data_IF_751663662080
#
_entry.id   IF_751663662080
#
_cell.length_a   1.000
_cell.length_b   1.000
_cell.length_c   1.000
_cell.angle_alpha   90.00
_cell.angle_beta   90.00
_cell.angle_gamma   90.00
#
_symmetry.space_group_name_H-M   'P 1'
#
loop_
_entity.id
_entity.type
_entity.pdbx_description
1 polymer ?
#
# COMPACT_ATOMS: atom_id res chain seq x y z
N UNK A 1 5.40 -0.34 -14.10
CA UNK A 1 4.39 -0.41 -13.43
C UNK A 1 4.15 -1.06 -11.96
N UNK A 2 4.54 -1.09 -10.72
CA UNK A 2 5.22 -1.95 -9.77
C UNK A 2 3.24 -2.51 -9.44
N UNK A 3 3.61 -4.07 -9.51
CA UNK A 3 2.52 -5.03 -9.53
C UNK A 3 2.61 -5.79 -8.21
N UNK A 4 1.39 -5.77 -7.04
CA UNK A 4 1.65 -6.97 -5.86
C UNK A 4 0.66 -8.01 -6.02
N UNK A 5 1.03 -9.44 -5.50
CA UNK A 5 0.27 -10.58 -5.80
C UNK A 5 0.79 -10.85 -4.42
N UNK A 6 -0.48 -11.65 -3.87
CA UNK A 6 -0.71 -12.68 -2.47
C UNK A 6 -0.50 -14.25 -2.40
N UNK A 7 0.31 -14.37 -1.91
CA UNK A 7 0.43 -15.73 -1.65
C UNK A 7 -0.33 -15.81 -0.02
N UNK A 8 -0.17 -16.98 0.47
CA UNK A 8 -0.20 -17.47 1.60
C UNK A 8 0.55 -18.71 1.94
N UNK A 9 0.78 -18.62 3.49
CA UNK A 9 1.73 -20.01 3.63
C UNK A 9 0.47 -20.78 3.99
N UNK A 10 1.19 -22.11 3.37
CA UNK A 10 0.20 -23.28 3.37
C UNK A 10 -0.20 -23.66 5.49
N UNK A 11 1.07 -24.15 5.37
CA UNK A 11 1.62 -25.02 6.38
C UNK A 11 3.01 -24.53 7.31
N UNK A 12 3.11 -24.42 8.83
CA UNK A 12 4.09 -23.69 9.49
C UNK A 12 4.25 -24.87 10.48
N UNK A 13 5.03 -25.05 10.68
CA UNK A 13 5.37 -26.09 12.19
C UNK A 13 5.08 -24.91 13.54
N UNK A 14 5.14 -25.41 14.87
CA UNK A 14 4.91 -24.47 15.59
C UNK A 14 6.05 -23.41 16.59
N UNK A 15 7.21 -24.83 16.08
CA UNK A 15 8.73 -24.07 16.21
C UNK A 15 9.08 -22.89 15.16
N UNK A 16 8.94 -22.92 13.52
CA UNK A 16 9.11 -22.15 13.00
C UNK A 16 8.19 -21.06 12.43
N UNK A 17 6.68 -21.32 13.49
CA UNK A 17 6.10 -20.03 13.97
C UNK A 17 6.36 -19.13 14.95
N UNK A 18 7.17 -19.59 16.02
CA UNK A 18 7.19 -19.12 16.92
C UNK A 18 8.28 -17.92 16.36
N UNK A 19 9.60 -18.71 15.72
CA UNK A 19 11.09 -18.00 14.91
C UNK A 19 10.13 -17.05 13.86
N UNK A 20 9.09 -17.06 13.12
CA UNK A 20 9.10 -16.22 12.24
C UNK A 20 8.50 -14.73 13.22
N UNK A 21 7.27 -15.06 14.18
CA UNK A 21 6.91 -14.11 15.03
C UNK A 21 8.26 -13.37 15.48
N UNK A 22 9.25 -13.90 16.17
CA UNK A 22 10.14 -13.52 17.10
C UNK A 22 10.66 -12.69 15.89
N UNK A 23 11.39 -13.36 14.76
CA UNK A 23 11.93 -12.67 13.44
C UNK A 23 11.13 -11.22 13.69
N UNK A 24 9.95 -11.35 13.28
CA UNK A 24 8.79 -9.88 12.78
C UNK A 24 8.96 -9.20 13.98
N UNK A 25 8.79 -9.42 14.90
CA UNK A 25 8.97 -8.78 16.28
C UNK A 25 9.83 -8.18 16.62
N UNK A 26 11.22 -8.64 15.58
CA UNK A 26 12.59 -7.39 16.40
C UNK A 26 12.29 -6.78 14.89
N UNK A 27 12.52 -7.13 13.84
CA UNK A 27 12.41 -5.84 13.03
C UNK A 27 11.67 -5.14 13.11
N UNK A 28 9.92 -5.45 13.42
CA UNK A 28 9.01 -4.06 13.64
C UNK A 28 9.56 -3.50 14.64
N UNK A 29 10.49 -3.94 15.36
CA UNK A 29 11.29 -2.80 17.06
C UNK A 29 12.51 -2.17 16.25
N UNK A 30 13.01 -2.91 14.90
CA UNK A 30 14.73 -2.03 14.29
C UNK A 30 13.67 -0.64 13.64
N UNK A 31 12.73 -1.22 12.73
CA UNK A 31 12.11 -0.04 11.98
C UNK A 31 11.70 0.79 12.88
N UNK A 32 11.07 0.92 14.03
CA UNK A 32 10.46 1.82 15.03
C UNK A 32 11.34 2.86 15.64
N UNK A 33 12.29 1.72 16.04
CA UNK A 33 13.85 2.45 16.57
C UNK A 33 14.26 3.79 15.41
N UNK A 34 14.61 2.99 13.89
CA UNK A 34 14.77 3.78 13.02
C UNK A 34 14.25 5.20 12.95
N UNK A 35 12.77 5.12 13.18
CA UNK A 35 12.18 5.70 12.78
C UNK A 35 12.13 7.27 13.81
N UNK A 36 12.14 6.72 14.99
CA UNK A 36 12.66 7.65 15.76
C UNK A 36 13.77 8.72 15.55
N UNK A 37 14.77 7.52 15.28
CA UNK A 37 16.62 8.10 15.19
C UNK A 37 16.68 8.89 13.90
N UNK A 38 15.83 8.81 12.84
CA UNK A 38 15.58 9.57 11.80
C UNK A 38 15.00 11.17 11.95
N UNK A 39 13.94 11.32 12.77
CA UNK A 39 13.31 12.51 13.31
C UNK A 39 14.45 13.16 13.88
N UNK A 40 14.82 12.45 14.79
CA UNK A 40 16.43 13.17 15.93
C UNK A 40 17.62 13.54 14.72
N UNK A 41 17.44 13.08 13.46
CA UNK A 41 18.60 13.41 12.48
C UNK A 41 19.34 12.97 12.19
N UNK A 42 19.66 11.38 13.03
CA UNK A 42 20.54 10.51 12.51
C UNK A 42 20.67 9.85 11.04
N UNK A 43 21.94 9.86 10.79
CA UNK A 43 22.60 9.25 9.87
C UNK A 43 21.90 7.73 9.32
N UNK A 44 21.61 6.97 8.19
CA UNK A 44 21.48 5.91 8.02
C UNK A 44 22.36 4.96 8.25
N UNK A 45 23.54 5.29 7.67
CA UNK A 45 24.65 4.40 7.51
C UNK A 45 25.15 4.31 9.39
N UNK A 46 25.05 5.29 10.01
CA UNK A 46 25.49 4.87 11.25
C UNK A 46 24.18 4.50 12.23
N UNK A 47 23.08 4.41 11.66
CA UNK A 47 22.04 3.54 12.17
C UNK A 47 22.18 2.13 11.75
N UNK A 48 22.45 2.08 10.61
CA UNK A 48 22.48 0.16 10.55
C UNK A 48 23.94 -0.30 11.61
N UNK A 49 24.66 0.11 11.69
CA UNK A 49 26.11 -0.20 12.84
C UNK A 49 25.31 -0.22 14.10
N UNK A 50 24.36 0.84 14.09
CA UNK A 50 23.96 0.63 15.32
C UNK A 50 22.54 -0.21 15.85
N UNK A 51 21.50 -0.46 14.88
CA UNK A 51 20.72 -1.99 14.47
C UNK A 51 21.21 -3.10 14.49
N UNK A 52 22.60 -3.47 14.24
CA UNK A 52 22.79 -5.10 13.93
C UNK A 52 23.28 -5.25 15.30
N UNK A 53 24.43 -5.03 16.02
CA UNK A 53 24.52 -5.73 17.38
C UNK A 53 23.14 -5.40 18.14
N UNK A 54 22.55 -4.92 17.89
CA UNK A 54 20.98 -4.19 18.87
C UNK A 54 19.76 -5.17 19.08
N UNK A 55 19.60 -5.70 17.33
CA UNK A 55 18.65 -6.01 17.04
C UNK A 55 19.20 -8.16 16.69
N UNK A 56 20.55 -7.72 16.62
CA UNK A 56 21.12 -8.80 15.55
C UNK A 56 20.44 -9.59 14.74
N UNK A 57 20.00 -8.63 13.60
CA UNK A 57 19.63 -8.31 12.63
C UNK A 57 20.68 -8.55 11.44
N UNK A 58 20.86 -9.14 10.08
CA UNK A 58 21.74 -9.10 9.34
C UNK A 58 21.80 -7.63 8.95
N UNK A 59 22.95 -7.38 8.14
CA UNK A 59 22.89 -5.55 7.14
C UNK A 59 21.38 -5.85 6.65
N UNK A 60 21.14 -6.41 5.72
CA UNK A 60 20.07 -6.07 4.97
C UNK A 60 18.78 -6.19 5.40
N UNK A 61 18.47 -6.89 6.43
CA UNK A 61 17.55 -6.25 7.39
C UNK A 61 17.17 -5.13 7.87
N UNK A 62 18.67 -4.61 8.62
CA UNK A 62 18.61 -3.68 9.02
C UNK A 62 18.25 -2.78 8.10
N UNK A 63 18.45 -2.29 7.11
CA UNK A 63 18.52 -1.16 5.87
C UNK A 63 16.96 -1.68 5.31
N UNK A 64 16.75 -2.49 5.65
CA UNK A 64 15.10 -2.79 4.53
C UNK A 64 14.09 -1.92 5.83
N UNK A 65 14.65 -2.28 7.26
CA UNK A 65 13.80 -1.91 8.46
C UNK A 65 13.62 -0.10 8.47
N UNK A 66 15.29 0.48 8.46
CA UNK A 66 15.57 2.04 8.01
C UNK A 66 14.55 2.73 6.86
N UNK A 67 14.86 1.69 6.00
CA UNK A 67 13.02 1.97 4.25
C UNK A 67 12.44 2.24 4.58
N UNK A 68 11.75 1.16 5.36
CA UNK A 68 10.23 1.06 5.97
C UNK A 68 10.29 2.30 6.50
N UNK A 69 11.39 2.97 7.51
CA UNK A 69 10.83 4.05 8.36
C UNK A 69 11.07 5.09 7.26
N UNK A 70 11.85 5.34 6.64
CA UNK A 70 12.17 6.60 5.74
C UNK A 70 11.04 6.45 5.31
N UNK A 71 10.15 5.62 4.52
CA UNK A 71 9.07 5.60 3.96
C UNK A 71 7.64 5.89 4.50
N UNK A 72 7.42 5.79 5.38
CA UNK A 72 6.76 6.37 6.73
C UNK A 72 6.83 7.49 7.18
N UNK A 73 8.16 8.26 6.96
CA UNK A 73 8.24 9.68 7.38
C UNK A 73 7.90 10.58 5.97
N UNK A 74 8.48 9.62 5.05
CA UNK A 74 8.14 10.55 3.47
C UNK A 74 6.73 10.39 3.12
N UNK A 75 5.66 9.38 3.57
CA UNK A 75 4.81 9.62 3.38
C UNK A 75 3.75 10.65 4.07
N UNK A 76 3.96 10.75 5.26
CA UNK A 76 3.61 11.65 6.53
C UNK A 76 3.85 12.98 5.82
N UNK A 77 4.99 12.93 5.44
CA UNK A 77 5.72 14.62 4.95
C UNK A 77 4.59 14.90 3.72
N UNK A 78 4.17 14.19 2.77
CA UNK A 78 3.41 14.33 1.60
C UNK A 78 2.02 14.74 2.52
N UNK A 79 1.60 14.01 3.51
CA UNK A 79 -0.11 14.19 3.67
C UNK A 79 0.11 15.24 4.42
N UNK A 80 0.85 16.24 4.72
CA UNK A 80 0.52 17.16 5.67
C UNK A 80 -0.09 18.00 4.99
N UNK A 81 0.19 19.00 4.01
CA UNK A 81 -0.70 19.88 3.55
C UNK A 81 -1.10 19.72 2.82
N UNK A 82 -1.85 18.13 2.33
CA UNK A 82 -3.31 17.80 1.92
C UNK A 82 -4.18 18.10 3.61
N UNK A 83 -3.66 17.49 4.53
CA UNK A 83 -4.36 17.59 6.10
C UNK A 83 -4.81 18.93 6.21
N UNK A 84 -3.64 19.53 6.24
CA UNK A 84 -3.97 21.63 6.03
C UNK A 84 -5.18 21.93 5.69
N UNK A 85 -5.16 21.67 4.20
CA UNK A 85 -6.21 22.25 3.37
C UNK A 85 -7.38 21.35 3.83
N UNK A 86 -7.39 20.05 3.65
CA UNK A 86 -8.96 19.22 4.07
C UNK A 86 -9.33 19.99 5.55
N UNK A 87 -8.80 20.70 6.61
CA UNK A 87 -9.26 21.10 7.68
C UNK A 87 -9.43 22.27 7.66
N UNK A 88 -8.69 22.95 6.85
CA UNK A 88 -9.22 24.21 6.46
C UNK A 88 -10.44 24.35 5.71
N UNK A 89 -10.81 23.66 4.95
CA UNK A 89 -11.92 23.45 4.36
C UNK A 89 -13.34 22.85 5.32
N UNK A 90 -12.60 22.13 5.94
CA UNK A 90 -13.66 22.00 7.18
C UNK A 90 -13.92 22.57 8.03
N UNK A 91 -12.95 23.47 8.67
CA UNK A 91 -13.29 24.54 9.20
C UNK A 91 -14.43 25.74 8.62
N UNK A 92 -14.05 26.27 7.53
CA UNK A 92 -14.83 27.16 6.67
C UNK A 92 -16.55 26.59 6.60
N UNK A 93 -16.65 24.93 6.14
CA UNK A 93 -18.02 25.07 6.44
C UNK A 93 -18.60 24.52 7.48
N UNK A 94 -17.72 24.73 8.54
CA UNK A 94 -18.35 24.63 10.40
C UNK A 94 -18.73 26.22 10.28
N UNK A 95 -18.00 27.19 9.84
CA UNK A 95 -18.18 28.02 10.00
C UNK A 95 -19.51 29.27 9.59
N UNK A 96 -19.52 28.37 8.00
CA UNK A 96 -20.67 28.43 7.26
C UNK A 96 -22.16 27.74 8.17
N UNK A 97 -21.65 26.86 8.66
CA UNK A 97 -23.24 26.45 9.22
C UNK A 97 -23.36 26.70 10.42
N UNK A 98 -22.59 27.46 11.15
CA UNK A 98 -22.97 27.85 12.28
C UNK A 98 -23.53 29.30 11.87
N UNK A 99 -22.86 29.88 11.24
CA UNK A 99 -23.58 31.54 10.45
C UNK A 99 -25.33 30.86 10.21
N UNK A 100 -25.48 30.03 9.13
CA UNK A 100 -26.66 29.23 8.82
C UNK A 100 -27.71 29.12 9.43
N UNK A 101 -26.94 28.66 10.91
CA UNK A 101 -28.23 28.51 11.92
C UNK A 101 -28.43 29.64 12.96
N UNK A 102 -27.54 30.37 12.85
CA UNK A 102 -27.71 31.95 13.45
C UNK A 102 -28.48 33.06 12.87
N UNK A 103 -28.42 32.90 11.34
CA UNK A 103 -29.66 33.34 10.61
C UNK A 103 -30.45 32.84 10.58
N UNK A 104 -30.77 31.78 11.17
CA UNK A 104 -32.34 30.96 10.48
C UNK A 104 -32.31 30.41 9.61
N UNK A 105 -31.25 30.28 8.63
CA UNK A 105 -31.58 29.80 7.20
C UNK A 105 -31.39 28.51 7.53
N UNK A 106 -30.66 27.88 8.24
CA UNK A 106 -31.10 26.10 8.39
C UNK A 106 -31.28 25.97 10.09
N UNK A 107 -32.40 24.94 10.86
CA UNK A 107 -32.79 24.31 11.73
C UNK A 107 -32.57 23.02 11.96
N UNK A 108 -31.74 22.68 13.27
CA UNK A 108 -31.30 21.75 13.79
C UNK A 108 -32.57 20.17 14.00
N UNK A 109 -32.57 19.67 13.26
CA UNK A 109 -33.65 17.85 13.24
C UNK A 109 -33.89 17.24 14.61
N UNK A 110 -32.77 17.04 15.27
CA UNK A 110 -32.85 16.29 16.50
C UNK A 110 -32.53 17.10 17.98
N UNK A 111 -31.78 17.97 17.75
CA UNK A 111 -31.58 18.65 18.76
C UNK A 111 -31.84 20.11 19.21
N UNK A 112 -31.72 20.96 20.31
CA UNK A 112 -31.77 22.28 20.20
C UNK A 112 -30.92 23.09 19.16
N UNK A 113 -31.24 24.03 19.02
CA UNK A 113 -30.41 25.08 18.31
C UNK A 113 -29.04 25.50 19.39
N UNK A 114 -29.13 25.48 20.48
CA UNK A 114 -28.33 25.39 21.72
C UNK A 114 -27.41 24.66 21.68
N UNK A 115 -27.68 23.50 21.87
CA UNK A 115 -26.86 22.20 21.59
C UNK A 115 -26.35 22.10 20.48
N UNK A 116 -26.72 22.20 19.42
CA UNK A 116 -26.61 22.75 17.84
C UNK A 116 -24.89 23.03 18.10
N UNK A 117 -24.87 24.39 18.23
CA UNK A 117 -24.38 25.59 18.26
C UNK A 117 -22.95 25.11 19.18
N UNK A 118 -23.22 24.58 20.33
CA UNK A 118 -22.12 24.19 21.21
C UNK A 118 -21.52 23.09 20.81
N UNK A 119 -21.91 22.15 19.81
CA UNK A 119 -21.34 20.80 19.58
C UNK A 119 -20.21 21.41 17.95
N UNK A 120 -21.14 22.22 17.47
CA UNK A 120 -20.24 23.17 16.47
C UNK A 120 -18.95 24.09 16.64
N UNK A 121 -19.42 24.64 17.71
CA UNK A 121 -18.03 25.70 18.90
C UNK A 121 -17.04 24.74 19.08
N UNK A 122 -17.36 23.84 19.50
CA UNK A 122 -16.22 22.05 19.86
C UNK A 122 -15.40 21.91 18.86
N UNK A 123 -16.38 21.67 17.99
CA UNK A 123 -15.60 21.10 16.42
C UNK A 123 -15.35 22.40 16.06
N UNK A 124 -15.16 23.63 15.74
CA UNK A 124 -14.11 24.73 15.19
C UNK A 124 -13.06 24.68 15.64
N UNK A 125 -13.19 24.44 17.26
CA UNK A 125 -12.08 24.58 18.05
C UNK A 125 -10.75 23.59 17.96
N UNK A 126 -11.63 21.85 17.64
CA UNK A 126 -10.89 21.29 17.39
C UNK A 126 -9.74 21.43 16.26
N UNK A 127 -11.02 21.79 15.09
CA UNK A 127 -10.40 21.96 13.57
C UNK A 127 -8.66 23.18 13.21
N UNK A 128 -9.35 24.37 14.11
CA UNK A 128 -8.29 25.70 14.60
C UNK A 128 -7.16 24.37 15.37
N UNK A 129 -7.39 24.01 16.07
CA UNK A 129 -5.90 23.28 17.03
C UNK A 129 -5.25 22.49 15.69
N UNK A 130 -5.97 21.83 14.95
CA UNK A 130 -5.62 20.91 14.50
C UNK A 130 -4.92 21.62 13.06
N UNK A 131 -5.27 22.82 12.50
CA UNK A 131 -4.94 23.44 11.37
C UNK A 131 -3.74 24.06 12.00
N UNK A 132 -3.34 24.33 13.30
CA UNK A 132 -2.41 25.16 13.80
C UNK A 132 -0.89 24.11 14.26
N UNK A 133 -1.37 23.14 14.70
CA UNK A 133 -0.66 21.92 14.74
C UNK A 133 0.16 21.03 13.25
N UNK A 134 -0.30 21.37 12.42
CA UNK A 134 0.02 20.82 10.99
C UNK A 134 1.01 21.90 10.46
N UNK A 135 0.11 23.15 10.59
CA UNK A 135 1.28 24.52 10.16
C UNK A 135 2.54 24.32 10.62
N UNK A 136 2.53 24.56 12.37
CA UNK A 136 3.85 24.21 12.92
C UNK A 136 4.78 22.97 12.39
N UNK A 137 4.53 21.96 11.94
CA UNK A 137 4.83 20.83 11.37
C UNK A 137 5.69 21.42 10.24
N UNK A 138 4.54 21.71 9.49
CA UNK A 138 5.30 22.10 7.62
C UNK A 138 6.37 23.09 8.12
N UNK A 139 6.17 24.00 8.51
CA UNK A 139 6.81 25.59 8.96
C UNK A 139 8.41 25.19 9.48
N UNK A 140 8.04 23.99 10.20
CA UNK A 140 9.67 23.27 11.40
C UNK A 140 10.10 22.44 10.64
N UNK A 141 9.51 21.58 9.19
CA UNK A 141 9.66 20.73 8.42
C UNK A 141 9.64 19.29 9.50
N UNK A 142 8.94 19.04 10.31
CA UNK A 142 8.83 18.32 11.63
C UNK A 142 7.59 17.08 11.19
N UNK A 143 7.47 16.19 11.62
CA UNK A 143 5.86 15.57 11.65
C UNK A 143 5.42 15.30 12.93
N UNK A 144 3.97 14.98 12.86
CA UNK A 144 2.95 14.72 14.05
C UNK A 144 4.23 13.62 14.63
N UNK A 145 3.44 13.28 16.10
CA UNK A 145 4.04 12.12 16.30
C UNK A 145 3.23 10.82 15.87
N UNK A 146 3.81 9.86 15.66
CA UNK A 146 3.52 8.19 14.81
C UNK A 146 3.11 7.45 16.07
N UNK A 147 1.73 7.42 16.12
CA UNK A 147 1.37 5.83 16.83
C UNK A 147 1.38 4.36 16.04
N UNK A 148 2.10 3.88 15.88
CA UNK A 148 2.60 2.41 15.71
C UNK A 148 1.63 1.40 16.28
N UNK A 149 0.93 0.14 15.14
CA UNK A 149 -0.27 0.02 15.92
C UNK A 149 -1.53 0.55 15.39
N UNK A 150 -1.51 2.08 15.16
CA UNK A 150 -2.31 2.85 14.97
C UNK A 150 -3.45 3.29 16.24
N UNK A 151 -3.79 4.31 15.91
CA UNK A 151 -4.42 5.32 17.30
C UNK A 151 -5.46 4.73 18.09
N UNK A 152 -6.61 3.99 16.95
CA UNK A 152 -7.56 3.61 17.78
C UNK A 152 -7.62 2.50 18.75
N UNK A 153 -6.66 1.44 18.47
CA UNK A 153 -6.43 0.76 19.36
C UNK A 153 -5.04 0.92 20.32
N UNK A 154 -4.21 2.26 19.89
CA UNK A 154 -3.73 2.84 21.34
C UNK A 154 -4.81 3.74 22.20
N UNK A 155 -5.71 3.66 22.07
CA UNK A 155 -7.02 4.15 23.09
C UNK A 155 -7.79 3.20 23.45
N UNK A 156 -8.25 2.44 23.22
CA UNK A 156 -8.41 0.96 23.52
C UNK A 156 -7.57 0.31 24.33
N UNK A 157 -6.44 0.46 24.05
CA UNK A 157 -5.47 -0.02 25.12
C UNK A 157 -5.29 0.98 26.34
N UNK A 158 -5.52 2.18 26.17
CA UNK A 158 -5.86 2.85 27.53
C UNK A 158 -6.58 2.85 28.63
N UNK A 159 -8.10 2.57 27.88
CA UNK A 159 -9.21 1.75 28.35
C UNK A 159 -9.13 0.38 28.61
N UNK A 160 -8.01 -0.24 28.71
CA UNK A 160 -7.96 -1.40 29.23
C UNK A 160 -9.04 -2.21 28.04
N UNK A 161 -8.97 -2.16 26.77
CA UNK A 161 -10.07 -3.14 26.53
C UNK A 161 -9.11 -4.12 25.59
N UNK A 162 -7.78 -3.92 25.46
CA UNK A 162 -6.75 -4.77 24.60
C UNK A 162 -5.50 -4.99 25.23
N UNK A 163 -5.40 -5.98 25.97
CA UNK A 163 -3.77 -5.97 26.83
C UNK A 163 -2.75 -5.68 26.10
N UNK A 164 -1.81 -5.92 27.09
CA UNK A 164 -0.24 -5.40 26.60
C UNK A 164 0.20 -6.12 25.26
N UNK A 165 -0.17 -7.28 25.69
CA UNK A 165 0.35 -8.39 24.43
C UNK A 165 -0.60 -7.90 23.17
N UNK A 166 -1.88 -8.21 23.48
CA UNK A 166 -2.63 -7.81 21.91
C UNK A 166 -1.79 -6.59 20.92
N UNK A 167 -1.48 -5.75 21.94
CA UNK A 167 -1.36 -3.92 21.50
C UNK A 167 -0.05 -3.92 21.03
N UNK A 168 1.03 -5.25 21.03
CA UNK A 168 2.40 -5.50 20.97
C UNK A 168 2.05 -6.14 19.41
N UNK A 169 1.11 -7.45 19.41
CA UNK A 169 1.11 -8.31 18.17
C UNK A 169 0.62 -7.27 17.13
N UNK A 170 -0.59 -6.36 17.59
CA UNK A 170 -0.94 -5.18 16.62
C UNK A 170 -0.20 -4.38 15.82
N UNK A 171 1.65 -4.08 16.73
CA UNK A 171 2.23 -3.63 16.42
C UNK A 171 3.74 -4.92 15.90
N UNK A 172 3.51 -5.22 15.49
CA UNK A 172 4.47 -6.57 15.40
C UNK A 172 3.76 -7.75 14.29
N UNK A 173 3.71 -7.13 13.08
CA UNK A 173 2.25 -8.16 11.87
C UNK A 173 3.35 -7.81 10.43
N UNK A 174 4.63 -7.54 10.29
CA UNK A 174 5.06 -7.15 9.32
C UNK A 174 6.50 -7.77 9.03
N UNK A 175 7.07 -8.58 8.44
CA UNK A 175 8.64 -8.32 7.88
C UNK A 175 8.95 -8.41 6.65
N UNK A 176 9.28 -7.36 6.13
CA UNK A 176 9.77 -6.57 4.56
C UNK A 176 11.14 -7.12 4.44
N UNK A 177 11.44 -7.28 3.26
CA UNK A 177 12.85 -7.31 2.49
C UNK A 177 12.66 -7.01 0.89
N UNK A 178 13.81 -6.32 0.68
CA UNK A 178 13.74 -5.49 -0.87
C UNK A 178 14.15 -6.42 -1.60
N UNK A 179 13.96 -7.07 -3.07
CA UNK A 179 14.94 -7.54 -3.75
C UNK A 179 15.95 -7.07 -4.08
N UNK A 180 16.97 -7.55 -5.15
CA UNK A 180 18.18 -7.53 -5.66
C UNK A 180 18.83 -8.69 -6.39
N UNK A 181 18.47 -8.15 -7.92
CA UNK A 181 18.80 -8.78 -9.26
C UNK A 181 20.33 -9.67 -9.07
N UNK A 182 20.78 -8.81 -8.66
CA UNK A 182 22.34 -9.69 -8.48
C UNK A 182 22.21 -10.76 -7.16
N UNK A 183 21.15 -10.99 -6.60
CA UNK A 183 21.29 -11.69 -5.56
C UNK A 183 20.00 -12.36 -5.66
N UNK A 184 19.89 -13.07 -7.40
CA UNK A 184 18.85 -13.52 -7.76
C UNK A 184 17.15 -13.70 -6.72
N UNK A 185 16.96 -12.09 -7.39
CA UNK A 185 15.63 -11.66 -7.16
C UNK A 185 15.63 -11.43 -5.14
N UNK A 186 15.92 -12.11 -4.20
CA UNK A 186 15.21 -11.44 -3.21
C UNK A 186 16.33 -12.35 -2.21
N UNK A 187 17.28 -11.82 -1.64
CA UNK A 187 18.43 -12.88 -0.27
C UNK A 187 17.62 -13.74 0.43
N UNK A 188 16.86 -12.34 1.39
CA UNK A 188 16.25 -12.56 2.50
C UNK A 188 14.89 -13.24 2.62
N UNK A 189 14.45 -13.21 1.27
CA UNK A 189 13.44 -14.01 1.03
C UNK A 189 13.07 -14.71 0.08
N UNK A 190 13.46 -15.89 -0.30
CA UNK A 190 12.91 -16.07 -1.66
C UNK A 190 12.27 -17.07 -1.61
N UNK A 191 11.80 -16.99 -2.77
CA UNK A 191 10.39 -18.24 -3.12
C UNK A 191 11.06 -18.54 -4.05
N UNK A 192 10.68 -20.34 -4.30
CA UNK A 192 10.47 -20.94 -5.06
C UNK A 192 9.44 -22.31 -5.69
N UNK A 193 9.80 -22.60 -6.67
CA UNK A 193 8.61 -23.47 -7.03
C UNK A 193 9.21 -25.14 -7.06
N UNK A 194 8.79 -26.15 -6.78
CA UNK A 194 9.34 -27.38 -7.37
C UNK A 194 8.86 -27.77 -8.75
N UNK A 195 8.97 -28.98 -8.49
CA UNK A 195 8.70 -29.50 -10.13
C UNK A 195 7.08 -29.83 -10.12
N UNK A 196 6.98 -30.00 -8.88
CA UNK A 196 5.37 -30.27 -8.72
C UNK A 196 4.01 -29.62 -8.57
N UNK A 197 5.13 -28.21 -8.82
CA UNK A 197 4.46 -26.42 -8.98
C UNK A 197 4.28 -25.94 -7.62
N UNK A 198 4.97 -26.61 -6.66
CA UNK A 198 4.36 -26.62 -5.31
C UNK A 198 5.42 -25.50 -4.79
N UNK A 199 4.80 -24.04 -4.32
CA UNK A 199 5.27 -22.89 -4.23
C UNK A 199 6.21 -22.89 -2.39
N UNK A 200 7.19 -22.65 -2.45
CA UNK A 200 8.61 -22.53 -1.32
C UNK A 200 8.86 -21.23 -0.92
N UNK A 201 8.80 -20.89 0.15
CA UNK A 201 8.92 -19.51 1.05
C UNK A 201 10.24 -19.88 1.46
N UNK A 202 11.71 -19.20 1.25
CA UNK A 202 12.45 -19.58 2.27
C UNK A 202 12.82 -18.22 2.75
N UNK A 203 13.40 -17.96 4.35
CA UNK A 203 13.29 -16.71 5.19
C UNK A 203 14.48 -16.81 5.91
N UNK A 204 15.45 -16.08 5.70
CA UNK A 204 16.92 -15.94 6.48
C UNK A 204 16.34 -15.24 7.71
N UNK A 205 16.73 -16.18 8.62
CA UNK A 205 16.00 -16.26 9.98
C UNK A 205 18.08 -15.79 11.06
N UNK A 206 18.07 -14.71 10.73
CA UNK A 206 19.71 -14.23 11.78
C UNK A 206 19.61 -14.24 12.84
N UNK A 207 18.45 -14.45 13.60
CA UNK A 207 18.48 -14.63 14.95
C UNK A 207 18.85 -15.95 15.68
N UNK A 208 18.55 -17.12 14.42
CA UNK A 208 18.54 -18.25 15.11
C UNK A 208 20.39 -18.34 14.56
N UNK A 209 21.24 -17.80 14.75
CA UNK A 209 22.35 -18.30 14.02
C UNK A 209 23.57 -19.05 15.28
N UNK A 210 24.00 -19.77 15.05
CA UNK A 210 24.91 -20.25 16.18
C UNK A 210 26.16 -19.69 15.87
N UNK A 211 27.24 -20.07 16.94
CA UNK A 211 28.44 -19.26 16.61
C UNK A 211 29.58 -20.30 15.50
N UNK A 212 30.17 -19.81 15.21
CA UNK A 212 30.95 -20.20 13.69
C UNK A 212 30.20 -20.57 12.56
N UNK A 213 28.77 -20.35 12.52
CA UNK A 213 28.40 -20.43 10.96
C UNK A 213 28.35 -18.90 10.78
N UNK A 214 28.56 -19.26 9.23
CA UNK A 214 28.63 -17.35 8.28
C UNK A 214 27.59 -17.69 7.78
N UNK A 215 26.58 -18.62 7.55
CA UNK A 215 25.48 -18.11 7.09
C UNK A 215 24.16 -18.20 7.95
N UNK A 216 23.04 -17.52 7.97
CA UNK A 216 21.77 -17.59 8.65
C UNK A 216 21.01 -18.67 8.43
N UNK A 217 20.27 -19.57 9.15
CA UNK A 217 19.22 -20.86 9.00
C UNK A 217 18.57 -20.13 8.51
N UNK A 218 17.21 -21.11 7.57
CA UNK A 218 16.08 -20.40 6.75
C UNK A 218 14.65 -21.14 7.22
N UNK A 219 14.25 -20.52 7.41
CA UNK A 219 12.62 -21.21 7.58
C UNK A 219 12.06 -21.43 6.40
N UNK A 220 12.00 -22.62 5.95
CA UNK A 220 11.23 -23.02 4.48
C UNK A 220 10.13 -23.59 4.58
N UNK A 221 9.14 -22.67 4.40
CA UNK A 221 7.72 -23.38 4.46
C UNK A 221 6.79 -23.48 2.86
N UNK A 222 5.91 -23.82 2.89
CA UNK A 222 5.16 -24.15 1.48
C UNK A 222 4.36 -22.77 1.40
N UNK A 223 4.10 -22.52 0.18
CA UNK A 223 3.21 -21.25 -0.09
C UNK A 223 2.36 -21.65 -0.34
N UNK A 224 0.78 -21.06 -0.98
CA UNK A 224 -0.21 -21.42 -1.67
C UNK A 224 -0.04 -20.37 -2.74
N UNK A 225 -0.22 -20.54 -3.90
CA UNK A 225 0.35 -19.03 -5.39
C UNK A 225 -1.07 -19.52 -5.99
N UNK A 226 -1.86 -18.08 -5.81
CA UNK A 226 -3.20 -18.39 -7.04
C UNK A 226 -2.96 -18.95 -8.03
N UNK A 227 -3.84 -20.08 -8.59
CA UNK A 227 -3.81 -20.33 -9.88
C UNK A 227 -3.53 -19.30 -10.81
N UNK A 228 -4.32 -17.89 -10.30
CA UNK A 228 -4.53 -17.28 -11.79
C UNK A 228 -3.13 -15.98 -12.25
N UNK A 229 -2.57 -16.02 -11.28
CA UNK A 229 -1.47 -15.48 -10.83
C UNK A 229 -0.22 -16.23 -11.24
N UNK A 230 -0.31 -17.59 -11.00
CA UNK A 230 1.07 -18.59 -11.28
C UNK A 230 2.13 -18.43 -12.23
N UNK A 231 1.74 -18.47 -13.44
CA UNK A 231 2.92 -18.12 -14.05
C UNK A 231 3.73 -16.92 -13.85
N UNK A 232 2.76 -15.59 -13.28
CA UNK A 232 2.96 -14.49 -13.69
C UNK A 232 4.07 -14.52 -12.67
N UNK A 233 3.71 -15.27 -11.38
CA UNK A 233 4.26 -14.56 -9.91
C UNK A 233 5.80 -15.84 -10.79
N UNK A 234 5.83 -17.03 -10.62
CA UNK A 234 6.55 -18.14 -11.02
C UNK A 234 7.66 -17.32 -12.49
N UNK A 235 7.53 -16.97 -13.14
CA UNK A 235 8.03 -16.11 -14.26
C UNK A 235 9.22 -15.22 -13.41
N UNK A 236 8.74 -14.18 -12.61
CA UNK A 236 9.35 -13.43 -11.56
C UNK A 236 9.95 -13.83 -11.07
N UNK A 237 10.02 -15.02 -9.96
CA UNK A 237 10.67 -15.88 -8.73
C UNK A 237 11.94 -16.48 -9.35
N UNK A 238 11.07 -17.09 -10.27
CA UNK A 238 12.44 -18.56 -10.74
C UNK A 238 13.24 -17.57 -12.37
N UNK A 239 13.21 -16.24 -12.59
CA UNK A 239 13.54 -16.03 -13.19
C UNK A 239 13.72 -16.30 -14.74
N UNK A 240 14.35 -16.11 -15.95
CA UNK A 240 14.53 -16.93 -17.24
C UNK A 240 15.68 -17.14 -17.52
N UNK A 241 15.70 -18.56 -18.32
CA UNK A 241 16.65 -19.15 -19.01
C UNK A 241 17.57 -18.07 -19.68
N UNK A 242 18.06 -17.13 -20.13
CA UNK A 242 18.68 -16.85 -20.90
C UNK A 242 20.13 -17.61 -21.63
N UNK A 243 20.43 -18.89 -21.32
CA UNK A 243 21.92 -19.50 -22.36
C UNK A 243 22.08 -20.33 -21.21
N UNK A 244 23.46 -21.27 -21.59
CA UNK A 244 23.86 -21.82 -20.58
C UNK A 244 25.62 -21.83 -20.70
N UNK A 245 26.00 -21.75 -19.45
CA UNK A 245 27.66 -21.40 -19.12
C UNK A 245 28.80 -22.22 -20.05
N UNK A 246 30.04 -22.33 -20.11
CA UNK A 246 30.72 -23.28 -20.95
C UNK A 246 30.74 -24.33 -19.97
N UNK A 247 29.69 -24.73 -18.51
CA UNK A 247 30.03 -25.92 -17.63
C UNK A 247 28.78 -26.72 -17.81
N UNK A 248 28.03 -26.33 -19.10
CA UNK A 248 26.56 -26.53 -19.29
C UNK A 248 25.44 -25.93 -18.41
N UNK A 249 26.28 -25.28 -17.09
CA UNK A 249 24.82 -24.76 -16.09
C UNK A 249 24.03 -23.30 -16.45
N UNK A 250 22.33 -23.82 -16.57
CA UNK A 250 21.85 -22.53 -16.90
C UNK A 250 21.91 -20.86 -16.53
N UNK A 251 22.23 -20.55 -17.61
CA UNK A 251 22.48 -18.79 -17.00
C UNK A 251 21.16 -18.65 -16.83
N UNK A 252 20.51 -17.74 -15.49
CA UNK A 252 19.20 -17.48 -15.42
C UNK A 252 19.54 -15.63 -14.82
N UNK A 253 18.32 -15.05 -15.89
CA UNK A 253 17.95 -13.69 -15.54
C UNK A 253 17.20 -13.69 -14.75
N UNK A 254 17.44 -12.89 -13.34
CA UNK A 254 16.59 -13.00 -12.53
C UNK A 254 16.06 -11.48 -12.31
N UNK A 255 14.81 -11.24 -12.32
CA UNK A 255 14.03 -10.28 -12.33
C UNK A 255 14.09 -9.67 -10.35
N UNK A 256 14.17 -8.80 -9.82
CA UNK A 256 14.31 -8.26 -8.23
C UNK A 256 12.83 -8.29 -8.23
N UNK A 257 12.74 -9.11 -6.69
CA UNK A 257 10.96 -8.57 -6.23
C UNK A 257 11.06 -8.19 -4.81
N UNK A 258 10.40 -7.63 -4.09
CA UNK A 258 9.92 -7.55 -2.83
C UNK A 258 9.27 -8.28 -2.31
N UNK A 259 9.87 -8.77 -0.88
CA UNK A 259 8.51 -9.74 -0.20
C UNK A 259 8.08 -8.59 0.78
N UNK A 260 6.71 -9.13 1.53
CA UNK A 260 6.74 -8.47 2.58
C UNK A 260 5.36 -9.90 3.11
N UNK A 261 5.57 -10.35 4.40
CA UNK A 261 4.74 -10.68 4.90
C UNK A 261 4.08 -10.50 6.06
N UNK A 262 3.19 -10.11 5.95
CA UNK A 262 1.99 -9.56 6.72
C UNK A 262 1.09 -10.77 7.76
N UNK A 263 1.28 -10.87 8.78
CA UNK A 263 1.02 -11.78 10.08
C UNK A 263 -1.09 -11.46 10.44
N UNK A 264 -1.64 -12.28 10.05
CA UNK A 264 -3.29 -11.71 10.72
C UNK A 264 -3.75 -12.96 10.94
N UNK A 265 -3.37 -12.56 12.88
CA UNK A 265 -3.95 -13.80 13.74
C UNK A 265 -2.96 -14.83 13.40
N UNK A 266 -3.62 -16.08 13.51
CA UNK A 266 -2.30 -17.00 13.13
C UNK A 266 -2.17 -17.70 12.17
N UNK A 267 -2.13 -16.64 11.03
CA UNK A 267 -2.01 -16.57 9.44
C UNK A 267 -0.93 -15.84 9.09
N UNK A 268 -0.71 -15.93 8.11
CA UNK A 268 0.70 -15.23 7.20
C UNK A 268 0.52 -15.23 5.70
N UNK A 269 0.43 -14.07 5.26
CA UNK A 269 -0.19 -13.53 3.92
C UNK A 269 1.38 -13.21 3.26
N UNK A 270 1.72 -13.66 1.68
CA UNK A 270 2.94 -13.61 1.18
C UNK A 270 2.96 -12.41 0.17
N UNK A 271 3.02 -10.80 0.26
CA UNK A 271 2.78 -10.05 -0.97
C UNK A 271 3.93 -10.22 -1.34
N UNK A 272 3.82 -10.05 -2.64
CA UNK A 272 5.03 -10.63 -3.47
C UNK A 272 5.27 -9.18 -4.68
N UNK A 273 6.07 -7.95 -4.57
CA UNK A 273 6.16 -6.63 -5.52
C UNK A 273 7.00 -6.79 -6.61
N UNK A 274 6.45 -6.87 -7.49
CA UNK A 274 7.64 -6.90 -9.05
C UNK A 274 7.28 -5.35 -9.78
N UNK A 275 7.94 -5.19 -10.80
CA UNK A 275 8.12 -4.23 -12.14
C UNK A 275 7.62 -5.21 -12.91
N UNK A 276 6.29 -4.56 -13.50
CA UNK A 276 5.97 -5.30 -15.15
C UNK A 276 6.53 -4.22 -15.93
N UNK A 277 6.06 -4.56 -17.12
CA UNK A 277 7.33 -3.93 -18.23
C UNK A 277 5.77 -3.29 -18.46
N UNK A 278 5.36 -2.32 -18.84
CA UNK A 278 4.47 -1.04 -19.51
C UNK A 278 4.24 -1.42 -20.67
N UNK A 279 3.37 -1.53 -21.65
CA UNK A 279 2.52 -1.32 -22.49
C UNK A 279 1.91 -0.81 -22.90
N UNK A 280 2.47 0.74 -22.95
CA UNK A 280 1.93 2.21 -23.59
C UNK A 280 2.44 3.10 -22.69
N UNK A 281 2.24 4.03 -22.99
CA UNK A 281 2.42 5.73 -22.45
C UNK A 281 1.51 6.85 -22.33
N UNK A 282 1.33 7.60 -21.20
CA UNK A 282 0.51 8.50 -21.55
C UNK A 282 1.29 9.58 -22.01
N UNK A 283 0.56 10.22 -23.50
CA UNK A 283 0.78 11.29 -24.13
C UNK A 283 0.82 12.53 -23.53
N UNK A 284 1.91 13.56 -24.22
CA UNK A 284 1.75 14.80 -23.85
C UNK A 284 0.88 15.63 -23.86
N UNK A 285 1.07 17.08 -23.61
CA UNK A 285 -1.02 17.53 -24.19
C UNK A 285 -0.02 18.45 -25.85
N UNK A 286 1.01 18.41 -26.16
CA UNK A 286 1.55 18.16 -27.70
C UNK A 286 1.71 17.38 -28.49
N UNK A 287 1.42 15.97 -28.35
CA UNK A 287 1.79 14.67 -28.61
C UNK A 287 0.13 14.27 -29.05
N UNK A 288 0.55 13.66 -30.74
CA UNK A 288 -1.15 13.25 -31.04
C UNK A 288 -1.01 11.60 -30.98
N UNK A 289 -2.35 10.91 -30.77
CA UNK A 289 -2.50 10.03 -30.81
C UNK A 289 -1.95 9.29 -32.26
N UNK A 290 -1.53 8.23 -32.44
CA UNK A 290 -0.87 8.11 -33.55
C UNK A 290 -2.13 6.64 -34.55
N UNK A 291 -3.33 6.26 -33.08
CA UNK A 291 -4.46 5.01 -33.69
C UNK A 291 -5.42 6.42 -34.25
N UNK A 292 -6.02 5.03 -35.51
CA UNK A 292 -7.03 6.14 -35.95
C UNK A 292 -8.18 6.10 -35.03
N UNK A 293 -8.51 5.46 -33.91
CA UNK A 293 -9.89 5.63 -33.23
C UNK A 293 -9.13 5.70 -31.40
N UNK A 294 -10.22 6.69 -30.89
CA UNK A 294 -9.81 6.80 -29.72
C UNK A 294 -11.13 6.77 -28.95
N UNK A 295 -11.00 6.58 -27.46
CA UNK A 295 -11.51 6.43 -27.02
C UNK A 295 -11.85 7.51 -25.51
N UNK A 296 -12.70 8.35 -25.46
CA UNK A 296 -13.13 9.40 -24.31
C UNK A 296 -14.08 8.02 -23.38
N UNK A 297 -13.43 8.34 -21.91
CA UNK A 297 -14.14 7.68 -21.14
C UNK A 297 -14.82 8.75 -19.95
N UNK A 298 -16.00 8.71 -19.45
CA UNK A 298 -16.81 9.62 -18.91
C UNK A 298 -16.97 8.36 -17.39
N UNK A 299 -16.81 8.56 -16.19
CA UNK A 299 -17.27 7.84 -15.29
C UNK A 299 -17.81 8.82 -14.32
N UNK A 300 -19.08 8.06 -13.85
CA UNK A 300 -20.13 8.63 -12.88
C UNK A 300 -20.46 7.61 -11.87
N UNK A 301 -20.96 7.63 -10.83
CA UNK A 301 -21.24 6.75 -9.93
C UNK A 301 -22.27 5.44 -10.32
N UNK A 302 -23.06 5.63 -11.15
CA UNK A 302 -24.26 5.05 -11.69
C UNK A 302 -23.86 4.49 -12.87
N UNK A 303 -22.81 4.93 -13.85
CA UNK A 303 -22.57 4.73 -14.85
C UNK A 303 -21.32 4.87 -15.83
N UNK A 304 -21.02 4.19 -16.46
CA UNK A 304 -19.49 4.72 -17.47
C UNK A 304 -19.79 4.88 -19.07
N UNK A 305 -19.80 5.98 -19.52
CA UNK A 305 -19.95 6.17 -20.91
C UNK A 305 -18.47 6.46 -21.10
N UNK A 306 -18.46 5.65 -22.69
CA UNK A 306 -17.69 5.28 -23.56
C UNK A 306 -18.21 5.75 -24.87
N UNK A 307 -17.12 7.27 -25.24
CA UNK A 307 -17.08 7.54 -26.61
C UNK A 307 -16.38 7.22 -27.80
N UNK A 308 -16.30 7.15 -28.74
CA UNK A 308 -15.44 6.84 -30.17
C UNK A 308 -14.93 7.74 -30.95
N UNK A 309 -14.03 8.32 -31.16
CA UNK A 309 -13.64 9.37 -31.96
C UNK A 309 -12.82 9.10 -32.87
N UNK A 310 -12.39 9.06 -33.98
CA UNK A 310 -11.47 9.09 -34.65
C UNK A 310 -10.70 10.33 -34.30
N UNK A 311 -8.90 10.01 -34.87
CA UNK A 311 -8.17 10.75 -34.80
C UNK A 311 -8.46 12.50 -35.09
N UNK A 312 -9.39 13.19 -36.01
CA UNK A 312 -9.84 14.25 -37.03
C UNK A 312 -11.28 14.38 -35.46
N UNK A 313 -11.46 14.12 -35.07
CA UNK A 313 -12.49 14.47 -34.21
C UNK A 313 -14.00 13.85 -34.48
N UNK A 314 -13.96 13.37 -35.74
CA UNK A 314 -15.24 12.67 -35.94
C UNK A 314 -16.21 11.38 -34.72
N UNK A 315 -17.28 11.39 -34.73
CA UNK A 315 -17.80 10.59 -33.93
C UNK A 315 -17.99 9.46 -34.84
N UNK A 316 -17.47 8.61 -33.89
CA UNK A 316 -17.59 6.79 -34.33
C UNK A 316 -18.81 5.84 -33.66
N UNK A 317 -18.87 6.23 -32.40
CA UNK A 317 -20.49 5.60 -32.05
C UNK A 317 -20.09 5.59 -29.86
N UNK A 318 -20.90 5.07 -29.67
CA UNK A 318 -20.67 5.21 -28.28
C UNK A 318 -21.45 4.30 -27.52
N UNK A 319 -21.28 3.93 -25.95
CA UNK A 319 -21.56 2.77 -25.51
C UNK A 319 -21.78 3.63 -23.82
N UNK A 320 -22.59 3.00 -23.04
CA UNK A 320 -23.23 3.23 -21.66
C UNK A 320 -23.07 1.79 -20.83
N UNK A 321 -22.08 2.06 -19.66
CA UNK A 321 -21.96 0.81 -19.00
C UNK A 321 -22.44 1.07 -17.45
N UNK A 322 -23.89 0.46 -17.27
CA UNK A 322 -24.55 0.72 -16.47
C UNK A 322 -23.99 0.13 -14.63
N UNK A 323 -23.62 0.98 -13.81
CA UNK A 323 -23.18 0.46 -12.43
C UNK A 323 -24.53 0.33 -11.41
N UNK A 324 -25.81 -0.03 -11.82
CA UNK A 324 -26.73 0.19 -11.03
C UNK A 324 -26.49 -0.61 -9.52
N UNK A 325 -26.90 -0.06 -8.95
CA UNK A 325 -26.81 0.14 -7.37
C UNK A 325 -25.43 -0.41 -6.79
N UNK A 326 -24.46 0.20 -7.30
CA UNK A 326 -22.72 0.22 -6.63
C UNK A 326 -22.97 1.06 -5.30
N UNK A 327 -23.27 1.87 -5.00
CA UNK A 327 -23.22 2.61 -3.54
C UNK A 327 -23.94 1.48 -2.83
N UNK A 328 -24.82 0.29 -2.84
CA UNK A 328 -25.33 -0.14 -2.04
C UNK A 328 -24.66 -1.26 -1.46
N UNK A 329 -23.74 -1.61 -2.28
CA UNK A 329 -22.92 -2.98 -2.52
C UNK A 329 -21.70 -2.67 -1.18
N UNK A 330 -21.19 -3.77 -0.42
CA UNK A 330 -19.87 -4.27 0.01
C UNK A 330 -18.64 -3.73 -0.51
N UNK A 331 -17.75 -3.38 -0.33
CA UNK A 331 -16.52 -2.75 -0.69
C UNK A 331 -16.00 -4.01 -1.62
N UNK A 332 -15.94 -5.31 -1.01
CA UNK A 332 -15.48 -6.43 -2.02
C UNK A 332 -16.37 -6.44 -3.19
N UNK A 333 -17.70 -6.93 -3.13
CA UNK A 333 -18.78 -6.78 -3.74
C UNK A 333 -19.11 -5.92 -5.27
N UNK A 334 -18.42 -4.38 -4.77
CA UNK A 334 -18.16 -3.19 -5.77
C UNK A 334 -17.06 -3.54 -6.56
N UNK A 335 -15.93 -3.79 -5.76
CA UNK A 335 -14.83 -4.21 -6.52
C UNK A 335 -14.64 -4.88 -7.71
N UNK A 336 -15.77 -6.44 -7.36
CA UNK A 336 -15.81 -7.67 -8.15
C UNK A 336 -16.75 -7.08 -9.33
N UNK A 337 -17.62 -6.50 -9.03
CA UNK A 337 -18.71 -5.07 -10.32
C UNK A 337 -17.80 -4.66 -10.75
N UNK A 338 -16.52 -4.00 -10.45
CA UNK A 338 -15.95 -2.79 -11.38
C UNK A 338 -15.13 -3.55 -12.01
N UNK A 339 -14.76 -4.59 -11.78
CA UNK A 339 -13.93 -5.44 -12.48
C UNK A 339 -14.60 -6.05 -13.71
N UNK A 340 -15.76 -6.72 -13.46
CA UNK A 340 -16.43 -7.36 -14.24
C UNK A 340 -16.75 -6.47 -15.78
N UNK A 341 -17.28 -4.89 -15.11
CA UNK A 341 -17.61 -4.12 -16.23
C UNK A 341 -16.27 -3.70 -17.00
N UNK A 342 -15.12 -2.79 -16.28
CA UNK A 342 -13.75 -2.60 -17.02
C UNK A 342 -13.26 -3.78 -18.32
N UNK A 343 -13.60 -5.21 -17.97
CA UNK A 343 -13.42 -6.55 -18.81
C UNK A 343 -14.55 -6.25 -20.14
N UNK A 344 -15.50 -5.42 -19.36
CA UNK A 344 -16.74 -5.49 -20.59
C UNK A 344 -15.93 -4.47 -21.72
N UNK A 345 -16.03 -3.05 -20.96
CA UNK A 345 -15.06 -1.97 -21.62
C UNK A 345 -14.16 -2.77 -22.30
N UNK A 346 -13.18 -2.83 -21.64
CA UNK A 346 -11.46 -3.61 -22.90
C UNK A 346 -11.99 -3.98 -23.66
N UNK A 347 -12.87 -5.23 -23.52
CA UNK A 347 -13.11 -6.01 -24.87
C UNK A 347 -14.01 -5.66 -26.10
N UNK A 348 -14.74 -4.62 -25.35
CA UNK A 348 -15.84 -3.74 -26.39
C UNK A 348 -14.56 -2.66 -27.12
N UNK A 349 -13.18 -2.22 -26.29
CA UNK A 349 -12.67 -1.06 -27.39
C UNK A 349 -11.64 -1.84 -27.65
N UNK A 350 -11.23 -3.06 -27.66
CA UNK A 350 -10.29 -4.11 -28.23
C UNK A 350 -11.42 -4.28 -30.08
N UNK A 351 -12.59 -4.65 -29.89
CA UNK A 351 -13.23 -4.96 -30.99
C UNK A 351 -13.52 -3.86 -31.86
N UNK A 352 -13.16 -2.85 -31.35
CA UNK A 352 -13.27 -1.41 -32.03
C UNK A 352 -11.96 -1.02 -32.45
N UNK A 353 -10.71 -1.77 -32.36
CA UNK A 353 -9.44 -1.42 -32.65
C UNK A 353 -9.30 0.13 -31.88
N UNK A 354 -9.49 0.51 -30.88
CA UNK A 354 -9.06 1.21 -30.27
C UNK A 354 -7.37 1.03 -29.89
N UNK A 355 -6.86 2.66 -29.86
CA UNK A 355 -5.58 2.34 -29.96
C UNK A 355 -5.12 3.65 -28.48
N UNK A 356 -5.98 4.33 -28.04
CA UNK A 356 -5.97 5.22 -27.13
C UNK A 356 -6.90 5.60 -25.91
N UNK A 357 -6.61 5.85 -24.98
CA UNK A 357 -8.01 6.37 -24.19
C UNK A 357 -7.75 7.51 -23.71
N UNK A 358 -9.15 8.72 -23.36
CA UNK A 358 -8.98 9.55 -22.44
C UNK A 358 -9.98 9.40 -20.88
N UNK A 359 -9.10 9.67 -19.94
CA UNK A 359 -9.80 9.87 -18.87
C UNK A 359 -9.68 11.35 -18.16
N UNK A 360 -10.62 11.59 -17.47
CA UNK A 360 -10.78 12.68 -16.45
C UNK A 360 -9.97 12.58 -15.07
N UNK A 361 -9.10 13.33 -15.18
CA UNK A 361 -8.18 13.93 -14.03
C UNK A 361 -8.97 14.04 -12.86
N UNK A 362 -9.78 13.21 -12.42
CA UNK A 362 -10.81 13.22 -10.76
C UNK A 362 -9.65 14.05 -9.78
N UNK A 363 -9.70 14.89 -9.22
CA UNK A 363 -9.40 15.49 -7.96
C UNK A 363 -10.05 15.46 -6.95
N UNK A 364 -10.03 14.54 -6.28
CA UNK A 364 -11.49 14.08 -5.11
C UNK A 364 -11.03 14.86 -3.88
N UNK A 365 -11.23 16.24 -3.06
CA UNK A 365 -11.45 16.68 -1.85
C UNK A 365 -12.01 15.97 -0.66
N UNK A 366 -11.50 15.71 0.33
CA UNK A 366 -12.32 15.51 1.75
C UNK A 366 -12.95 16.50 2.45
N UNK A 367 -13.72 16.75 1.32
CA UNK A 367 -14.15 17.92 2.02
C UNK A 367 -15.63 17.23 3.04
N UNK A 368 -15.69 16.18 3.23
CA UNK A 368 -16.61 15.79 3.93
C UNK A 368 -16.26 14.84 5.13
N UNK A 369 -16.96 14.55 6.02
CA UNK A 369 -16.70 13.69 7.33
C UNK A 369 -16.60 12.14 6.95
N UNK A 370 -16.10 11.66 7.10
CA UNK A 370 -15.65 10.01 7.00
C UNK A 370 -16.08 9.84 9.03
#
# INVERSE_FOLDING_TARGET
MKTTRTCKINSITKEQTEDLITLIRTFESAKRYSFNRLIEGENEKELIKKLQPKYLLNKRFCEDAILQAQTILFSQKELLPVYLENNQKKLEKTLQKIDDYKRGKKRPKQVSLETCLIGLRKRKQKLEQRIETYAKHIKNKTVPPIIFGGRKNFYERMKNKISNQEWKDLRARQLYSRGDKSKKGNLNMRITVDDCGQGWLEIANPLGRTNGKIKSPRIKVPIIIPYHFYHQITNVVMGKQIGVNPKGKPIIDHQKYSVEIIRKQNEFYVNITFDETEIGRVLDFKETPQSDVIAGIDVNPDRIAVSLCTKQGNFKGSKIFYLHNLNTFSTNKRATIIGQIVQQIKTWLLENNVGGIVLEDLKFQQSHDT
#
